data_IF_727584752892
#
_entry.id   IF_727584752892
#
_cell.length_a   1.000
_cell.length_b   1.000
_cell.length_c   1.000
_cell.angle_alpha   90.00
_cell.angle_beta   90.00
_cell.angle_gamma   90.00
#
_symmetry.space_group_name_H-M   'P 1'
#
loop_
_entity.id
_entity.type
_entity.pdbx_description
1 polymer ?
#
# COMPACT_ATOMS: atom_id res chain seq x y z
N UNK A 1 2.09 10.98 1.22
CA UNK A 1 3.10 11.45 1.95
C UNK A 1 4.15 10.58 2.64
N UNK A 2 3.27 9.36 3.18
CA UNK A 2 3.82 8.62 3.84
C UNK A 2 4.89 7.77 3.18
N UNK A 3 4.49 7.60 1.92
CA UNK A 3 5.53 6.66 0.89
C UNK A 3 7.18 7.34 0.37
N UNK A 4 6.96 8.47 0.55
CA UNK A 4 7.39 9.45 -0.21
C UNK A 4 8.79 9.65 1.50
N UNK A 5 8.16 9.75 2.26
CA UNK A 5 9.02 9.93 3.47
C UNK A 5 9.67 8.07 3.72
N UNK A 6 8.89 7.37 3.50
CA UNK A 6 10.06 6.21 3.68
C UNK A 6 10.74 5.76 2.45
N UNK A 7 10.85 6.44 1.06
CA UNK A 7 11.53 6.07 0.35
C UNK A 7 12.84 7.14 0.53
N UNK A 8 12.18 8.18 0.78
CA UNK A 8 13.57 8.88 1.61
C UNK A 8 14.53 8.44 2.93
N UNK A 9 13.82 7.67 3.91
CA UNK A 9 14.55 7.03 4.81
C UNK A 9 15.21 6.11 4.04
N UNK A 10 14.64 5.47 2.94
CA UNK A 10 16.03 4.51 2.07
C UNK A 10 16.63 4.79 1.64
N UNK A 11 16.48 6.25 1.14
CA UNK A 11 17.97 7.14 0.21
C UNK A 11 18.61 7.89 0.98
N UNK A 12 18.12 8.69 2.46
CA UNK A 12 19.32 8.50 3.46
C UNK A 12 20.17 7.31 3.46
N UNK A 13 19.96 5.82 3.41
CA UNK A 13 19.96 4.80 3.97
C UNK A 13 21.40 4.25 3.12
N UNK A 14 21.21 5.13 1.91
CA UNK A 14 22.33 4.86 0.75
C UNK A 14 23.18 5.87 0.76
N UNK A 15 22.84 7.62 1.31
CA UNK A 15 24.02 8.09 1.09
C UNK A 15 24.63 8.74 2.74
N UNK A 16 23.85 7.56 3.78
CA UNK A 16 24.78 7.68 5.01
C UNK A 16 25.28 6.36 5.21
N UNK A 17 25.61 5.36 4.45
CA UNK A 17 25.82 3.79 4.67
C UNK A 17 27.28 3.72 4.90
N UNK A 18 28.20 4.52 4.86
CA UNK A 18 29.74 4.54 5.24
C UNK A 18 29.84 5.45 6.51
N UNK A 19 28.77 6.00 7.55
CA UNK A 19 29.52 6.41 8.35
C UNK A 19 28.85 6.10 9.39
N UNK A 20 29.73 5.49 9.90
CA UNK A 20 29.04 5.08 11.72
C UNK A 20 29.53 6.09 12.69
N UNK A 21 28.96 7.30 12.29
CA UNK A 21 28.63 8.81 13.26
C UNK A 21 27.97 9.65 12.20
N UNK A 22 27.23 10.70 12.98
CA UNK A 22 26.39 11.75 12.65
C UNK A 22 27.22 12.98 13.39
N UNK A 23 27.36 13.90 13.03
CA UNK A 23 27.66 14.67 13.83
C UNK A 23 28.31 14.19 15.36
N UNK A 24 29.69 13.77 15.15
CA UNK A 24 30.63 13.17 16.32
C UNK A 24 29.90 11.89 17.38
N UNK A 25 28.42 12.40 17.07
CA UNK A 25 27.66 10.94 17.91
C UNK A 25 27.78 9.88 17.14
N UNK A 26 28.14 8.49 17.86
CA UNK A 26 28.00 7.23 17.20
C UNK A 26 26.39 6.78 16.85
N UNK A 27 26.16 6.59 15.53
CA UNK A 27 24.88 5.94 15.06
C UNK A 27 24.73 4.64 15.69
N UNK A 28 23.80 4.28 16.25
CA UNK A 28 23.41 2.57 16.43
C UNK A 28 23.83 1.91 15.35
N UNK A 29 24.32 0.86 15.75
CA UNK A 29 25.32 0.00 14.69
C UNK A 29 23.92 -1.29 14.28
N UNK A 30 22.60 -1.26 14.56
CA UNK A 30 21.70 -2.28 14.40
C UNK A 30 20.83 -2.00 14.03
N UNK A 31 20.41 -1.90 12.36
CA UNK A 31 19.21 -2.19 11.41
C UNK A 31 18.11 -1.44 12.35
N UNK A 32 18.03 -0.52 12.82
CA UNK A 32 16.59 0.23 14.10
C UNK A 32 16.11 1.56 12.86
N UNK A 33 16.87 1.99 12.17
CA UNK A 33 16.14 2.78 10.49
C UNK A 33 15.22 2.89 10.08
N UNK A 34 15.01 1.29 9.86
CA UNK A 34 13.77 0.43 9.31
C UNK A 34 12.79 -0.08 9.85
N UNK A 35 12.49 0.34 11.29
CA UNK A 35 11.24 0.32 12.33
C UNK A 35 10.36 1.19 12.18
N UNK A 36 9.08 0.86 12.46
CA UNK A 36 8.21 1.36 11.76
C UNK A 36 7.85 2.40 13.41
N UNK A 37 8.24 2.39 14.36
CA UNK A 37 8.10 3.40 15.54
C UNK A 37 9.19 4.21 15.25
N UNK A 38 10.38 4.51 15.10
CA UNK A 38 11.34 5.83 14.07
C UNK A 38 10.54 6.45 13.23
N UNK A 39 9.57 5.78 12.27
CA UNK A 39 9.19 6.80 11.49
C UNK A 39 7.81 7.21 11.84
N UNK A 40 6.99 6.85 12.72
CA UNK A 40 5.54 7.59 13.95
C UNK A 40 6.35 8.73 14.48
N UNK A 41 7.58 8.39 15.41
CA UNK A 41 7.78 9.44 15.92
C UNK A 41 8.63 10.88 15.26
N UNK A 42 9.54 10.10 14.42
CA UNK A 42 9.71 11.43 13.13
C UNK A 42 9.00 12.66 12.51
N UNK A 43 7.19 11.18 11.99
CA UNK A 43 6.44 12.40 11.51
C UNK A 43 5.51 12.98 12.45
N UNK A 44 5.60 12.60 13.85
CA UNK A 44 4.58 12.99 15.22
C UNK A 44 5.85 14.41 15.00
N UNK A 45 7.39 13.98 15.37
CA UNK A 45 8.26 15.96 15.83
C UNK A 45 7.85 16.49 14.10
N UNK A 46 8.45 15.84 12.88
CA UNK A 46 8.09 16.62 11.88
C UNK A 46 6.70 17.52 12.02
N UNK A 47 5.29 17.01 12.50
CA UNK A 47 4.38 17.74 12.57
C UNK A 47 4.31 18.87 13.59
N UNK A 48 5.38 19.05 14.45
CA UNK A 48 5.36 19.69 15.57
C UNK A 48 5.61 20.98 14.78
N UNK A 49 7.11 21.11 13.96
CA UNK A 49 8.08 21.70 13.46
C UNK A 49 7.16 22.22 12.65
N UNK A 50 6.51 21.47 11.61
CA UNK A 50 5.85 22.04 10.31
C UNK A 50 4.69 22.94 11.19
N UNK A 51 3.79 23.17 11.83
CA UNK A 51 2.99 23.80 12.32
C UNK A 51 3.88 25.24 12.81
N UNK A 52 4.65 24.54 13.57
CA UNK A 52 6.04 26.21 14.13
C UNK A 52 6.39 26.74 12.58
N UNK A 53 6.69 25.95 12.04
CA UNK A 53 7.36 26.89 10.25
C UNK A 53 6.26 27.51 9.70
N UNK A 54 4.69 27.16 9.48
CA UNK A 54 4.38 27.38 9.08
C UNK A 54 3.39 28.76 9.36
N UNK A 55 3.45 29.14 10.85
CA UNK A 55 3.21 30.23 11.68
C UNK A 55 4.84 31.15 11.56
N UNK A 56 5.67 31.14 11.66
CA UNK A 56 7.46 32.13 11.22
C UNK A 56 7.15 32.03 9.96
N UNK A 57 6.97 31.52 8.91
CA UNK A 57 7.57 31.63 7.63
C UNK A 57 6.18 32.79 6.87
N UNK A 58 6.33 33.77 6.30
CA UNK A 58 5.65 34.60 5.58
C UNK A 58 5.12 33.75 4.06
N UNK A 59 3.70 34.04 3.55
CA UNK A 59 2.75 33.49 3.01
C UNK A 59 3.96 33.19 1.66
N UNK A 60 4.13 34.02 1.08
CA UNK A 60 5.10 34.35 -0.15
C UNK A 60 6.19 33.03 -0.39
N UNK A 61 6.34 32.62 0.63
CA UNK A 61 8.05 31.92 0.57
C UNK A 61 7.28 30.06 1.58
N UNK A 62 6.23 30.48 1.98
CA UNK A 62 5.72 29.43 2.31
C UNK A 62 5.98 27.91 1.70
N UNK A 63 5.62 28.53 0.30
CA UNK A 63 5.53 26.89 -0.21
C UNK A 63 7.05 26.04 0.06
N UNK A 64 8.22 26.50 -0.23
CA UNK A 64 9.21 25.99 -0.43
C UNK A 64 10.20 25.84 1.07
N UNK A 65 10.19 27.49 1.72
CA UNK A 65 10.84 27.26 3.44
C UNK A 65 10.15 26.25 4.16
N UNK A 66 8.51 26.08 3.77
CA UNK A 66 8.00 25.15 5.14
C UNK A 66 8.67 24.03 5.05
N UNK A 67 8.51 23.17 3.86
CA UNK A 67 9.04 21.42 3.92
C UNK A 67 10.39 21.70 4.10
N UNK A 68 11.13 22.70 3.63
CA UNK A 68 12.93 22.79 3.47
C UNK A 68 12.82 22.58 5.11
N UNK A 69 12.33 23.67 6.25
CA UNK A 69 12.60 23.57 7.35
C UNK A 69 12.04 22.71 8.50
N UNK A 70 11.02 22.23 7.58
CA UNK A 70 10.53 20.89 8.57
C UNK A 70 11.20 19.73 8.50
N UNK A 71 12.09 19.46 7.17
CA UNK A 71 12.78 18.29 6.67
C UNK A 71 14.33 18.72 7.50
N UNK A 72 15.24 20.10 7.19
CA UNK A 72 16.27 20.50 8.24
C UNK A 72 16.49 19.86 9.55
N UNK A 73 15.13 20.10 10.42
CA UNK A 73 15.21 20.23 12.18
C UNK A 73 14.23 18.89 12.17
N UNK A 74 13.48 18.96 11.45
CA UNK A 74 12.81 17.10 11.95
C UNK A 74 13.94 15.89 11.96
N UNK A 75 15.02 15.97 10.59
CA UNK A 75 15.48 14.52 10.45
C UNK A 75 16.71 14.81 11.59
N UNK A 76 17.87 15.91 11.87
CA UNK A 76 18.47 15.41 12.83
C UNK A 76 17.51 15.24 14.40
N UNK A 77 16.88 16.33 14.80
CA UNK A 77 16.45 15.11 16.21
C UNK A 77 15.07 14.12 16.10
N UNK A 78 14.96 13.83 14.79
CA UNK A 78 14.84 12.41 15.49
C UNK A 78 15.87 11.42 15.46
N UNK A 79 16.93 11.69 14.75
CA UNK A 79 17.88 10.95 15.29
C UNK A 79 18.33 10.99 15.89
N UNK A 80 18.59 12.18 17.22
CA UNK A 80 18.99 12.56 18.24
C UNK A 80 17.84 12.28 19.06
N UNK A 81 16.85 12.25 18.90
CA UNK A 81 15.48 11.34 20.61
C UNK A 81 15.29 9.81 19.82
N UNK A 82 15.06 9.81 18.88
CA UNK A 82 14.71 8.33 18.24
C UNK A 82 15.43 7.19 18.49
N UNK A 83 17.21 7.46 18.21
CA UNK A 83 18.37 6.99 18.51
C UNK A 83 18.27 6.36 20.13
N UNK A 84 18.67 7.11 20.88
CA UNK A 84 18.58 6.93 22.49
C UNK A 84 17.05 6.14 22.92
N UNK A 85 16.02 6.45 22.26
CA UNK A 85 14.20 5.87 22.98
C UNK A 85 14.56 4.66 22.16
N UNK A 86 14.78 4.38 21.17
CA UNK A 86 14.95 3.29 20.55
C UNK A 86 15.66 1.98 20.78
N UNK A 87 16.91 2.56 21.74
CA UNK A 87 17.99 1.94 22.27
C UNK A 87 17.42 1.14 23.52
N UNK A 88 17.06 2.12 24.24
CA UNK A 88 16.59 1.86 25.94
C UNK A 88 15.34 1.01 25.58
N UNK A 89 14.12 1.07 24.34
CA UNK A 89 13.04 0.49 24.61
C UNK A 89 13.62 -1.54 23.87
N UNK A 90 14.60 -0.99 22.73
CA UNK A 90 15.41 -1.77 22.59
C UNK A 90 15.94 -3.46 23.55
N UNK A 91 16.58 -2.63 24.35
CA UNK A 91 17.52 -3.30 26.00
C UNK A 91 16.89 -3.75 26.54
N UNK A 92 15.07 -2.99 26.67
CA UNK A 92 14.02 -3.20 28.25
C UNK A 92 13.65 -4.88 27.42
N UNK A 93 13.28 -4.37 25.86
CA UNK A 93 12.60 -5.68 25.26
C UNK A 93 13.22 -7.14 25.20
N UNK A 94 14.84 -6.75 24.71
CA UNK A 94 15.58 -7.58 24.72
C UNK A 94 16.40 -8.13 26.65
N UNK A 95 16.51 -7.92 27.23
CA UNK A 95 16.54 -7.95 28.88
C UNK A 95 15.21 -8.61 29.76
N UNK A 96 13.85 -8.23 28.69
CA UNK A 96 12.28 -9.13 29.12
C UNK A 96 12.25 -10.51 28.19
N UNK A 97 12.88 -10.65 26.89
CA UNK A 97 13.13 -11.58 26.66
C UNK A 97 13.93 -12.89 27.25
N UNK A 98 14.87 -12.24 27.16
CA UNK A 98 16.12 -12.96 28.22
C UNK A 98 16.01 -13.34 29.44
N UNK A 99 15.21 -12.70 30.00
CA UNK A 99 14.57 -12.59 31.50
C UNK A 99 13.77 -13.87 31.10
N UNK A 100 13.04 -14.26 30.57
CA UNK A 100 12.26 -15.58 30.17
C UNK A 100 12.70 -16.76 29.53
N UNK A 101 13.80 -16.37 28.44
CA UNK A 101 14.17 -17.21 28.42
C UNK A 101 15.04 -18.54 29.34
N UNK A 102 15.53 -17.17 29.95
CA UNK A 102 16.12 -18.11 31.68
C UNK A 102 15.33 -18.34 32.69
N UNK A 103 14.15 -18.20 32.49
CA UNK A 103 12.87 -19.18 33.49
C UNK A 103 12.58 -20.32 33.00
N UNK A 104 12.30 -20.26 31.58
CA UNK A 104 12.37 -21.49 30.57
C UNK A 104 11.86 -20.99 28.69
N UNK A 105 12.69 -22.26 28.65
CA UNK A 105 12.85 -21.85 26.52
C UNK A 105 11.33 -22.10 26.43
N UNK A 106 9.98 -23.16 26.90
CA UNK A 106 9.19 -22.91 26.05
C UNK A 106 8.23 -21.87 26.50
N UNK A 107 8.71 -21.09 27.68
CA UNK A 107 7.56 -20.26 28.38
C UNK A 107 7.90 -19.02 27.05
N UNK A 108 9.65 -18.74 26.91
CA UNK A 108 9.80 -17.84 25.95
C UNK A 108 9.29 -18.24 24.42
N UNK A 109 9.04 -19.49 23.90
CA UNK A 109 8.56 -19.73 22.85
C UNK A 109 7.06 -19.33 22.74
N UNK A 110 6.14 -19.57 24.06
CA UNK A 110 5.10 -19.02 24.22
C UNK A 110 4.58 -17.73 23.86
N UNK A 111 5.79 -17.07 24.55
CA UNK A 111 5.36 -15.64 24.68
C UNK A 111 5.64 -15.13 23.44
N UNK A 112 7.00 -15.48 22.66
CA UNK A 112 7.73 -15.31 21.69
C UNK A 112 6.41 -15.34 20.32
N UNK A 113 5.89 -16.22 20.02
CA UNK A 113 5.25 -16.76 19.03
C UNK A 113 3.88 -16.24 19.24
N UNK A 114 3.39 -16.13 20.56
CA UNK A 114 1.88 -14.85 20.63
C UNK A 114 2.00 -13.47 20.47
N UNK A 115 3.42 -13.34 20.68
CA UNK A 115 3.66 -11.37 20.09
C UNK A 115 4.42 -11.15 19.43
N UNK A 116 4.48 -11.80 18.62
CA UNK A 116 5.42 -11.83 17.35
C UNK A 116 4.39 -11.13 16.83
N UNK A 117 3.23 -11.38 16.08
CA UNK A 117 2.71 -10.00 15.80
C UNK A 117 2.17 -8.40 15.90
N UNK A 118 2.18 -8.59 17.20
CA UNK A 118 1.80 -7.51 17.82
C UNK A 118 2.94 -6.42 18.00
N UNK A 119 4.45 -7.09 17.90
CA UNK A 119 6.12 -6.58 17.46
C UNK A 119 5.84 -6.45 16.23
N UNK A 120 5.52 -7.40 15.32
CA UNK A 120 5.23 -6.87 13.71
C UNK A 120 4.63 -5.71 13.44
N UNK A 121 3.54 -5.10 14.08
CA UNK A 121 2.93 -3.90 13.99
C UNK A 121 3.15 -2.87 14.63
N UNK A 122 4.54 -2.89 15.58
CA UNK A 122 4.95 -1.67 16.30
C UNK A 122 6.60 -1.93 15.33
N UNK A 123 6.97 -2.61 14.86
CA UNK A 123 8.54 -2.63 14.35
C UNK A 123 9.41 -3.18 15.51
N UNK A 124 8.88 -3.68 16.60
CA UNK A 124 9.31 -3.77 17.53
C UNK A 124 10.08 -5.45 17.44
N UNK A 125 10.12 -5.96 16.59
CA UNK A 125 10.44 -6.96 16.26
C UNK A 125 11.85 -7.38 15.62
N UNK A 126 12.12 -6.09 15.14
CA UNK A 126 13.76 -6.23 14.74
C UNK A 126 14.34 -6.25 15.87
N UNK A 127 14.27 -5.77 17.14
CA UNK A 127 14.47 -5.73 18.68
C UNK A 127 15.31 -7.23 19.16
N UNK A 128 14.64 -7.82 18.76
CA UNK A 128 15.17 -9.08 18.90
C UNK A 128 16.26 -9.78 18.10
N UNK A 129 16.26 -9.32 17.18
CA UNK A 129 16.99 -9.77 15.89
C UNK A 129 18.52 -9.73 16.25
N UNK A 130 19.06 -9.04 16.82
CA UNK A 130 20.61 -8.48 16.85
C UNK A 130 20.78 -9.49 18.11
N UNK A 131 20.18 -10.00 19.04
CA UNK A 131 20.37 -10.99 19.97
C UNK A 131 20.10 -12.21 19.24
N UNK A 132 19.90 -12.74 18.34
CA UNK A 132 20.02 -13.94 17.71
C UNK A 132 21.28 -13.80 16.85
N UNK A 133 21.91 -12.70 16.45
CA UNK A 133 22.64 -12.53 15.22
C UNK A 133 23.93 -13.24 16.27
N UNK A 134 24.38 -12.19 17.45
CA UNK A 134 24.96 -12.43 18.64
C UNK A 134 25.57 -14.06 18.65
N UNK A 135 23.97 -14.59 19.26
CA UNK A 135 23.97 -16.01 20.25
C UNK A 135 24.62 -17.01 18.81
N UNK A 136 24.04 -16.23 17.67
CA UNK A 136 24.58 -17.73 16.33
C UNK A 136 26.07 -16.94 16.48
N UNK A 137 26.71 -16.32 16.16
CA UNK A 137 27.82 -16.02 15.93
C UNK A 137 29.03 -16.30 17.52
N UNK A 138 28.49 -16.42 18.61
CA UNK A 138 28.65 -16.72 19.60
C UNK A 138 29.29 -18.24 19.97
N UNK A 139 28.15 -19.40 19.68
CA UNK A 139 27.84 -20.34 19.95
C UNK A 139 27.69 -21.53 18.43
N UNK A 140 27.62 -20.74 17.48
CA UNK A 140 27.59 -21.07 16.00
C UNK A 140 25.74 -21.52 15.54
N UNK A 141 24.82 -21.88 16.94
CA UNK A 141 23.69 -21.51 16.54
C UNK A 141 22.45 -20.29 17.97
N UNK A 142 20.91 -20.38 17.43
CA UNK A 142 20.47 -19.85 18.30
C UNK A 142 18.90 -19.89 18.05
N UNK A 143 18.27 -20.49 19.29
CA UNK A 143 16.78 -20.55 19.09
C UNK A 143 16.01 -19.35 19.61
N UNK A 144 16.95 -18.49 19.42
CA UNK A 144 15.67 -16.87 19.99
C UNK A 144 14.63 -16.96 18.61
N UNK A 145 14.78 -16.80 17.59
CA UNK A 145 13.82 -16.36 16.39
C UNK A 145 13.18 -17.37 16.01
N UNK A 146 13.43 -18.98 16.09
CA UNK A 146 12.52 -20.30 15.60
C UNK A 146 11.13 -19.75 15.74
N UNK A 147 10.65 -19.79 17.21
CA UNK A 147 9.30 -19.17 17.40
C UNK A 147 8.86 -18.12 16.50
N UNK A 148 9.52 -17.35 15.82
CA UNK A 148 9.04 -16.32 15.16
C UNK A 148 8.56 -17.00 13.33
N UNK A 149 8.68 -18.13 12.95
CA UNK A 149 8.37 -18.50 12.23
C UNK A 149 6.74 -18.71 11.87
N UNK A 150 6.22 -19.34 12.90
CA UNK A 150 5.06 -19.66 12.96
C UNK A 150 4.17 -18.78 12.36
N UNK A 151 3.98 -17.53 12.93
CA UNK A 151 2.92 -16.38 12.75
C UNK A 151 2.71 -16.58 11.38
N UNK A 152 3.28 -16.35 10.67
CA UNK A 152 3.16 -16.28 9.24
C UNK A 152 2.17 -17.55 8.90
N UNK A 153 2.25 -18.94 9.20
CA UNK A 153 1.83 -20.05 8.77
C UNK A 153 0.31 -20.28 9.35
N UNK A 154 0.27 -19.81 10.71
CA UNK A 154 -0.77 -19.26 11.21
C UNK A 154 -1.81 -18.15 10.87
N UNK A 155 -1.45 -17.13 10.19
CA UNK A 155 -2.00 -16.34 9.53
C UNK A 155 -2.70 -16.84 8.24
N UNK A 156 -1.89 -18.03 7.25
CA UNK A 156 -2.46 -18.55 6.34
C UNK A 156 -3.42 -19.57 6.47
N UNK A 157 -3.63 -20.52 7.69
CA UNK A 157 -4.83 -20.73 7.98
C UNK A 157 -5.62 -20.50 8.53
N UNK A 158 -5.94 -19.22 9.15
CA UNK A 158 -7.23 -18.12 9.70
C UNK A 158 -7.55 -17.69 8.15
N UNK A 159 -6.51 -17.50 7.55
CA UNK A 159 -6.66 -16.47 6.06
C UNK A 159 -7.66 -17.43 5.47
N UNK A 160 -7.25 -18.77 5.20
CA UNK A 160 -8.07 -19.94 4.81
C UNK A 160 -9.34 -19.93 4.75
N UNK A 161 -9.26 -19.95 6.39
CA UNK A 161 -10.87 -20.19 6.96
C UNK A 161 -11.16 -18.87 6.43
N UNK A 162 -11.24 -18.05 6.57
CA UNK A 162 -11.66 -17.00 6.21
C UNK A 162 -12.35 -16.71 4.76
N UNK A 163 -11.19 -17.23 3.82
CA UNK A 163 -11.58 -17.33 2.52
C UNK A 163 -12.89 -18.14 2.36
N UNK A 164 -13.35 -19.26 2.95
CA UNK A 164 -14.00 -20.66 3.06
C UNK A 164 -15.48 -20.13 3.58
N UNK A 165 -15.33 -18.84 4.50
CA UNK A 165 -16.68 -18.63 5.48
C UNK A 165 -17.26 -17.61 5.28
N UNK A 166 -15.97 -16.25 4.61
CA UNK A 166 -16.53 -15.37 4.51
C UNK A 166 -17.69 -15.57 3.26
N UNK A 167 -18.82 -14.63 3.32
CA UNK A 167 -20.05 -13.98 2.11
C UNK A 167 -19.62 -12.82 1.43
N UNK A 168 -18.48 -12.26 1.92
CA UNK A 168 -18.31 -11.02 1.43
C UNK A 168 -16.86 -10.83 0.33
N UNK A 169 -17.34 -11.07 -0.98
CA UNK A 169 -16.86 -11.23 -1.84
C UNK A 169 -14.84 -10.24 -2.28
N UNK A 170 -15.05 -8.84 -1.59
CA UNK A 170 -14.27 -8.33 -1.31
C UNK A 170 -13.03 -8.49 -0.22
N UNK A 171 -13.78 -9.43 0.95
CA UNK A 171 -13.09 -9.82 1.77
C UNK A 171 -11.87 -11.16 1.58
N UNK A 172 -12.87 -12.33 0.47
CA UNK A 172 -12.51 -13.26 -0.23
C UNK A 172 -11.34 -12.56 -1.17
N UNK A 173 -11.40 -11.42 -1.97
CA UNK A 173 -10.34 -11.29 -2.89
C UNK A 173 -9.07 -9.81 -2.13
N UNK A 174 -9.65 -9.62 -0.94
CA UNK A 174 -8.10 -9.36 -0.37
C UNK A 174 -7.33 -10.20 0.31
N UNK A 175 -8.25 -11.32 0.93
CA UNK A 175 -7.86 -12.40 1.60
C UNK A 175 -7.05 -13.51 0.91
N UNK A 176 -6.59 -13.60 -0.58
CA UNK A 176 -5.90 -14.71 -1.43
C UNK A 176 -4.94 -14.04 -1.65
N UNK A 177 -4.12 -12.86 -2.18
CA UNK A 177 -3.07 -11.84 -2.03
C UNK A 177 -2.41 -12.07 -0.61
N UNK A 178 -3.44 -11.59 0.55
CA UNK A 178 -2.44 -11.30 1.94
C UNK A 178 -2.03 -13.29 2.21
N UNK A 179 -2.48 -13.95 1.66
CA UNK A 179 -2.17 -15.57 2.54
C UNK A 179 -0.97 -15.85 1.46
N UNK A 180 -0.96 -15.66 0.49
CA UNK A 180 -0.02 -15.61 -0.33
C UNK A 180 1.80 -14.84 0.33
N UNK A 181 1.57 -13.83 0.59
CA UNK A 181 1.94 -12.97 0.90
C UNK A 181 2.72 -13.39 2.59
N UNK A 182 1.73 -13.61 3.36
CA UNK A 182 1.95 -14.33 4.35
C UNK A 182 2.93 -15.95 4.17
N UNK A 183 2.41 -16.85 3.65
CA UNK A 183 3.71 -17.71 3.33
C UNK A 183 5.16 -17.32 3.28
N UNK A 184 5.24 -16.20 2.61
CA UNK A 184 6.48 -15.21 2.18
C UNK A 184 7.57 -14.81 3.21
N UNK A 185 6.59 -15.03 4.86
CA UNK A 185 7.00 -13.99 5.89
C UNK A 185 6.42 -12.37 5.98
N UNK A 186 5.74 -12.34 4.87
CA UNK A 186 4.67 -10.77 4.59
C UNK A 186 3.70 -10.66 5.33
N UNK A 187 3.32 -10.60 6.94
CA UNK A 187 2.03 -10.24 7.17
C UNK A 187 1.20 -9.36 7.15
N UNK A 188 2.34 -8.02 6.77
CA UNK A 188 1.25 -7.41 6.97
C UNK A 188 0.17 -6.64 6.24
N UNK A 189 -0.24 -7.58 5.27
CA UNK A 189 -1.68 -7.17 4.11
C UNK A 189 -2.46 -7.98 5.15
N UNK A 190 -2.05 -9.32 5.88
CA UNK A 190 -2.32 -9.98 6.15
C UNK A 190 -3.63 -9.68 7.86
N UNK A 191 -2.22 -8.81 8.10
CA UNK A 191 -2.84 -8.34 9.93
C UNK A 191 -3.47 -7.06 9.87
N UNK A 192 -3.10 -5.97 8.91
CA UNK A 192 -4.13 -4.39 8.93
C UNK A 192 -5.34 -4.89 7.97
N UNK A 193 -5.18 -5.17 6.97
CA UNK A 193 -6.03 -5.49 5.94
C UNK A 193 -7.50 -6.67 6.15
N UNK A 194 -7.07 -7.33 7.27
CA UNK A 194 -8.07 -8.60 7.09
C UNK A 194 -8.48 -9.11 9.03
N UNK A 195 -7.29 -9.43 9.47
CA UNK A 195 -7.44 -10.30 10.97
C UNK A 195 -7.56 -9.34 11.64
N UNK A 196 -6.79 -8.16 11.93
CA UNK A 196 -6.68 -7.26 13.05
C UNK A 196 -7.83 -6.40 13.28
N UNK A 197 -8.67 -5.78 11.88
CA UNK A 197 -10.04 -5.32 11.93
C UNK A 197 -11.28 -6.80 12.38
N UNK A 198 -11.05 -7.90 12.34
CA UNK A 198 -12.22 -8.63 12.68
C UNK A 198 -11.73 -9.37 13.96
N UNK A 199 -10.95 -8.82 14.47
CA UNK A 199 -10.09 -8.84 15.96
C UNK A 199 -9.94 -10.87 16.20
N UNK A 200 -11.30 -10.74 16.51
CA UNK A 200 -10.66 -12.93 16.66
C UNK A 200 -10.57 -13.59 15.90
N UNK A 201 -10.02 -13.48 14.25
CA UNK A 201 -9.04 -13.75 13.54
C UNK A 201 -7.29 -13.50 13.66
N UNK A 202 -7.16 -12.42 14.56
CA UNK A 202 -5.89 -11.85 14.71
C UNK A 202 -5.94 -12.69 16.27
N UNK A 203 -6.37 -12.69 16.90
CA UNK A 203 -6.32 -13.22 18.49
C UNK A 203 -6.07 -14.85 18.43
N UNK A 204 -6.49 -15.68 17.18
CA UNK A 204 -6.53 -17.55 17.01
C UNK A 204 -5.51 -17.56 16.53
N UNK A 205 -4.86 -16.77 15.25
CA UNK A 205 -3.58 -16.59 14.99
C UNK A 205 -2.27 -16.50 15.92
N UNK A 206 -2.61 -15.46 17.01
CA UNK A 206 -1.61 -15.30 17.89
C UNK A 206 -1.57 -16.59 19.12
N UNK A 207 -2.72 -17.12 19.23
CA UNK A 207 -2.80 -17.70 20.14
C UNK A 207 -2.39 -19.04 19.80
N UNK A 208 -2.63 -19.65 18.75
CA UNK A 208 -2.04 -21.43 17.93
C UNK A 208 -0.36 -20.77 17.69
N UNK A 209 -0.07 -19.98 17.38
CA UNK A 209 1.51 -19.51 17.03
C UNK A 209 2.39 -19.36 18.48
N UNK A 210 1.44 -19.13 19.81
CA UNK A 210 1.81 -18.75 21.06
C UNK A 210 2.01 -20.76 20.98
N UNK A 211 1.23 -21.79 20.89
CA UNK A 211 1.38 -22.46 21.22
C UNK A 211 2.33 -23.41 20.72
N UNK A 212 2.69 -23.58 19.08
CA UNK A 212 3.52 -24.05 18.52
C UNK A 212 4.63 -23.48 18.55
N UNK A 213 5.07 -21.94 18.96
CA UNK A 213 6.23 -22.03 19.59
C UNK A 213 6.60 -22.35 20.42
N UNK A 214 5.87 -22.44 21.85
CA UNK A 214 6.36 -23.54 22.71
C UNK A 214 6.87 -24.88 22.38
N UNK A 215 6.21 -25.22 22.20
CA UNK A 215 6.23 -26.58 21.17
C UNK A 215 7.84 -26.75 20.87
N UNK A 216 8.06 -25.72 19.78
CA UNK A 216 9.01 -26.00 18.90
C UNK A 216 10.40 -25.69 19.89
N UNK A 217 10.59 -24.86 21.20
CA UNK A 217 11.21 -24.48 22.01
C UNK A 217 11.40 -25.75 22.52
N UNK A 218 10.54 -26.05 22.94
CA UNK A 218 10.65 -27.69 23.59
C UNK A 218 11.28 -29.09 22.68
N UNK A 219 10.67 -29.07 21.64
CA UNK A 219 11.56 -29.96 20.53
C UNK A 219 12.96 -29.25 20.86
N UNK A 220 13.59 -28.23 20.87
CA UNK A 220 14.91 -27.77 20.89
C UNK A 220 15.21 -27.70 19.69
N UNK A 221 14.52 -27.14 18.68
CA UNK A 221 15.06 -26.52 16.87
C UNK A 221 15.89 -25.29 17.11
N UNK A 222 16.67 -25.36 16.55
CA UNK A 222 17.70 -24.18 16.21
C UNK A 222 17.97 -23.88 14.80
N UNK A 223 18.33 -22.94 14.71
CA UNK A 223 18.74 -22.32 13.58
C UNK A 223 20.27 -21.49 13.83
N UNK A 224 21.01 -22.37 12.65
CA UNK A 224 22.69 -22.14 12.36
C UNK A 224 22.80 -20.82 11.72
N UNK A 225 21.93 -20.53 10.95
CA UNK A 225 22.33 -19.03 10.65
C UNK A 225 20.95 -17.87 10.75
N UNK A 226 21.22 -16.73 10.53
CA UNK A 226 20.34 -15.77 10.54
C UNK A 226 19.57 -15.65 9.19
N UNK A 227 18.53 -16.41 9.13
CA UNK A 227 17.75 -16.45 7.87
C UNK A 227 16.79 -14.77 7.68
N UNK A 228 16.10 -14.99 6.11
CA UNK A 228 15.07 -14.47 5.86
C UNK A 228 13.31 -15.02 6.83
N UNK A 229 12.44 -14.43 6.84
CA UNK A 229 10.98 -14.85 7.44
C UNK A 229 10.30 -16.12 6.46
N UNK A 230 9.30 -16.36 7.20
CA UNK A 230 8.67 -17.42 6.06
C UNK A 230 8.58 -18.83 6.08
N UNK A 231 8.80 -18.96 5.15
CA UNK A 231 9.11 -20.03 3.96
C UNK A 231 10.94 -20.61 3.69
N UNK A 232 11.65 -18.82 3.73
CA UNK A 232 13.08 -19.02 3.72
C UNK A 232 13.77 -18.99 5.30
N UNK A 233 12.91 -19.11 5.90
CA UNK A 233 13.78 -19.33 7.26
C UNK A 233 14.13 -20.60 7.66
N UNK A 234 13.70 -21.91 6.55
CA UNK A 234 13.89 -23.06 6.86
C UNK A 234 15.47 -23.61 6.32
N UNK A 235 15.74 -22.90 5.04
CA UNK A 235 17.42 -23.33 5.10
C UNK A 235 18.34 -23.16 6.31
N UNK A 236 17.91 -22.03 7.07
CA UNK A 236 18.66 -21.64 8.61
C UNK A 236 18.89 -22.81 9.54
N UNK A 237 18.08 -23.50 9.19
CA UNK A 237 17.62 -24.56 10.49
C UNK A 237 18.53 -26.11 9.73
N UNK A 238 19.18 -25.86 8.47
CA UNK A 238 20.34 -27.19 8.47
C UNK A 238 21.69 -27.48 9.57
N UNK A 239 21.24 -28.02 9.95
CA UNK A 239 22.97 -28.24 10.92
C UNK A 239 24.24 -28.60 9.66
N UNK A 240 24.88 -27.05 10.47
CA UNK A 240 26.17 -27.29 9.62
C UNK A 240 27.04 -28.02 10.12
N UNK A 241 27.04 -28.74 11.23
CA UNK A 241 28.27 -29.82 11.26
C UNK A 241 28.17 -31.12 10.93
N UNK A 242 26.85 -31.27 10.35
CA UNK A 242 26.80 -33.25 10.34
C UNK A 242 25.57 -32.83 8.90
N UNK A 243 25.15 -31.89 8.53
CA UNK A 243 24.36 -31.39 7.36
C UNK A 243 22.96 -31.92 7.38
N UNK A 244 22.42 -32.30 8.76
CA UNK A 244 21.09 -32.91 9.28
C UNK A 244 19.70 -32.03 8.56
N UNK A 245 19.49 -32.61 8.09
CA UNK A 245 17.50 -31.88 7.85
C UNK A 245 16.38 -32.00 8.84
N UNK A 246 16.85 -32.71 10.31
CA UNK A 246 15.86 -33.27 11.07
C UNK A 246 15.26 -31.84 11.62
N UNK A 247 16.01 -30.49 11.88
CA UNK A 247 15.20 -29.53 12.39
C UNK A 247 14.62 -29.07 11.42
N UNK A 248 14.67 -28.43 9.87
CA UNK A 248 14.05 -28.02 8.92
C UNK A 248 12.82 -29.19 8.84
N UNK A 249 12.80 -30.46 8.87
CA UNK A 249 12.14 -31.49 8.79
C UNK A 249 10.90 -31.36 10.37
N UNK A 250 11.14 -31.27 11.26
CA UNK A 250 10.28 -30.80 12.70
C UNK A 250 9.50 -29.63 12.50
N UNK A 251 10.38 -28.61 11.99
CA UNK A 251 9.69 -27.22 11.38
C UNK A 251 8.67 -27.04 10.34
N UNK A 252 8.72 -27.74 8.98
CA UNK A 252 7.87 -27.91 7.99
C UNK A 252 6.67 -28.84 9.01
N UNK A 253 6.63 -29.67 9.58
CA UNK A 253 5.62 -30.46 10.60
C UNK A 253 4.58 -29.03 11.18
N UNK A 254 5.56 -28.75 12.32
CA UNK A 254 5.52 -27.92 12.94
C UNK A 254 4.18 -26.61 12.11
N UNK A 255 4.74 -26.04 11.02
CA UNK A 255 4.30 -25.19 10.48
C UNK A 255 3.11 -25.63 9.73
N UNK A 256 2.72 -27.05 9.05
CA UNK A 256 1.55 -27.40 9.27
C UNK A 256 1.02 -27.69 9.90
N UNK A 257 1.16 -27.97 10.66
CA UNK A 257 0.08 -28.05 12.67
C UNK A 257 -0.66 -27.22 12.67
N UNK A 258 0.83 -25.68 12.29
CA UNK A 258 0.30 -24.11 12.99
C UNK A 258 -0.90 -24.11 11.73
N UNK A 259 -0.68 -24.15 10.76
CA UNK A 259 -2.03 -23.75 9.52
C UNK A 259 -3.05 -24.96 9.84
N UNK A 260 -3.28 -26.17 10.22
CA UNK A 260 -4.39 -26.71 10.24
C UNK A 260 -5.14 -26.63 11.79
N UNK A 261 -4.32 -26.24 12.49
CA UNK A 261 -4.85 -25.97 14.22
C UNK A 261 -5.51 -24.46 13.97
N UNK A 262 -4.82 -23.65 13.74
CA UNK A 262 -5.12 -22.08 13.30
C UNK A 262 -6.42 -22.10 12.20
N UNK A 263 -7.22 -22.82 11.25
CA UNK A 263 -8.01 -23.29 10.15
C UNK A 263 -8.82 -23.71 11.14
N UNK A 264 -8.85 -24.94 11.54
CA UNK A 264 -9.85 -25.57 12.26
C UNK A 264 -10.50 -24.73 13.48
N UNK A 265 -9.18 -24.11 14.47
CA UNK A 265 -9.96 -22.92 15.33
C UNK A 265 -10.97 -21.74 14.92
N UNK A 266 -10.35 -21.43 13.65
CA UNK A 266 -10.99 -20.13 13.11
C UNK A 266 -12.50 -20.59 12.33
N UNK A 267 -12.43 -22.14 11.74
CA UNK A 267 -13.53 -22.78 11.36
C UNK A 267 -14.38 -22.45 12.25
N UNK A 268 -14.15 -23.10 13.49
CA UNK A 268 -15.08 -23.35 14.40
C UNK A 268 -16.16 -21.89 14.48
N UNK A 269 -14.73 -20.70 14.89
CA UNK A 269 -15.75 -19.46 15.53
C UNK A 269 -16.33 -18.60 14.45
N UNK A 270 -17.23 -17.94 15.10
CA UNK A 270 -17.76 -16.53 13.27
C UNK A 270 -16.91 -15.57 12.79
N UNK A 271 -16.81 -15.65 11.90
CA UNK A 271 -15.87 -14.59 10.81
C UNK A 271 -16.92 -13.34 10.63
N UNK A 272 -16.81 -12.24 11.12
CA UNK A 272 -16.84 -10.91 11.46
C UNK A 272 -17.19 -10.41 9.92
N UNK A 273 -18.51 -10.00 9.70
CA UNK A 273 -18.62 -8.85 8.34
C UNK A 273 -17.62 -7.65 8.96
N UNK A 274 -16.91 -7.20 7.30
CA UNK A 274 -15.81 -5.80 7.26
C UNK A 274 -16.71 -5.34 6.53
N UNK A 275 -17.41 -5.28 5.82
CA UNK A 275 -17.71 -4.29 4.94
C UNK A 275 -19.64 -4.49 4.71
N UNK A 276 -19.59 -5.21 5.51
CA UNK A 276 -21.50 -5.38 5.63
C UNK A 276 -21.76 -6.14 4.52
N UNK A 277 -23.45 -6.28 4.91
CA UNK A 277 -24.31 -6.83 3.42
C UNK A 277 -24.91 -6.01 2.31
N UNK A 278 -24.07 -4.43 2.08
CA UNK A 278 -24.65 -3.63 1.15
C UNK A 278 -23.43 -3.06 0.15
N UNK A 279 -22.56 -4.40 -0.25
CA UNK A 279 -21.68 -4.50 -1.53
C UNK A 279 -22.02 -5.49 -2.21
N UNK A 280 -22.43 -5.53 -3.74
CA UNK A 280 -22.68 -6.68 -4.41
C UNK A 280 -21.61 -7.76 -4.42
N UNK A 281 -22.25 -8.62 -4.48
CA UNK A 281 -21.33 -10.64 -4.45
C UNK A 281 -20.60 -10.17 -6.31
N UNK A 282 -19.12 -9.87 -5.86
CA UNK A 282 -18.48 -10.71 -6.77
C UNK A 282 -18.56 -11.72 -7.25
N UNK A 283 -19.16 -12.33 -8.16
CA UNK A 283 -19.30 -13.96 -8.70
C UNK A 283 -18.05 -14.14 -8.85
N UNK A 284 -17.24 -15.45 -8.33
CA UNK A 284 -16.42 -16.09 -8.77
C UNK A 284 -16.51 -16.97 -9.98
N UNK A 285 -15.39 -16.62 -11.20
CA UNK A 285 -15.20 -17.06 -12.07
C UNK A 285 -15.27 -18.81 -12.16
N UNK A 286 -16.08 -19.37 -12.92
CA UNK A 286 -16.05 -20.40 -13.29
C UNK A 286 -16.82 -20.90 -14.89
N UNK A 287 -16.51 -22.20 -15.47
CA UNK A 287 -16.16 -21.87 -16.94
C UNK A 287 -17.12 -21.96 -17.30
N UNK A 288 -16.82 -21.18 -18.87
CA UNK A 288 -16.82 -20.43 -20.14
C UNK A 288 -18.41 -21.54 -20.46
N UNK A 289 -19.96 -20.64 -20.29
CA UNK A 289 -20.29 -21.16 -21.25
C UNK A 289 -21.81 -20.72 -21.39
N UNK A 290 -21.84 -19.77 -22.72
CA UNK A 290 -23.18 -19.00 -22.81
C UNK A 290 -23.56 -17.60 -21.83
N UNK A 291 -23.46 -16.73 -22.63
CA UNK A 291 -23.80 -15.45 -22.97
C UNK A 291 -25.01 -14.87 -21.80
N UNK A 292 -24.23 -13.98 -20.81
CA UNK A 292 -24.77 -12.35 -20.28
C UNK A 292 -24.49 -11.68 -20.97
N UNK A 293 -25.46 -11.12 -21.07
CA UNK A 293 -25.25 -9.63 -22.05
C UNK A 293 -24.55 -8.64 -21.40
N UNK A 294 -23.26 -8.22 -21.83
CA UNK A 294 -22.13 -7.54 -21.72
C UNK A 294 -23.17 -6.27 -21.47
N UNK A 295 -23.07 -5.37 -20.31
CA UNK A 295 -23.41 -4.24 -19.83
C UNK A 295 -22.15 -3.29 -20.96
N UNK A 296 -22.52 -2.70 -21.65
CA UNK A 296 -21.77 -1.76 -22.27
C UNK A 296 -21.81 -0.23 -22.48
N UNK A 297 -21.31 0.56 -21.82
CA UNK A 297 -21.55 2.52 -21.88
C UNK A 297 -20.64 2.31 -23.19
N UNK A 298 -21.07 3.45 -23.54
CA UNK A 298 -20.69 4.21 -24.90
C UNK A 298 -20.11 5.56 -24.31
N UNK A 299 -18.70 5.91 -24.44
CA UNK A 299 -18.61 7.26 -24.30
C UNK A 299 -18.16 8.06 -25.64
N UNK A 300 -18.90 8.88 -26.07
CA UNK A 300 -18.52 10.15 -27.08
C UNK A 300 -17.30 10.55 -27.02
N UNK A 301 -16.89 11.14 -27.86
CA UNK A 301 -16.23 12.37 -28.09
C UNK A 301 -16.50 13.20 -27.43
N UNK A 302 -15.72 14.09 -26.82
CA UNK A 302 -16.20 15.72 -26.52
C UNK A 302 -15.38 16.65 -26.56
N UNK A 303 -14.44 16.58 -27.95
CA UNK A 303 -13.97 17.04 -28.56
C UNK A 303 -13.60 16.67 -29.76
N UNK A 304 -13.56 17.73 -31.16
CA UNK A 304 -12.59 17.15 -32.05
C UNK A 304 -11.49 17.76 -32.00
N UNK A 305 -10.36 16.52 -32.81
CA UNK A 305 -9.07 17.11 -32.78
C UNK A 305 -8.49 15.26 -32.89
N UNK A 306 -6.95 15.40 -33.24
CA UNK A 306 -6.42 14.31 -33.13
C UNK A 306 -6.01 13.19 -31.95
N UNK A 307 -6.65 12.17 -32.00
CA UNK A 307 -6.35 10.97 -30.97
C UNK A 307 -4.36 10.85 -30.38
N UNK A 308 -4.57 10.89 -29.29
CA UNK A 308 -2.75 10.50 -28.63
C UNK A 308 -3.44 9.29 -28.30
N UNK A 309 -2.43 8.74 -27.73
CA UNK A 309 -2.11 7.19 -26.37
C UNK A 309 -1.83 8.34 -25.31
N UNK A 310 -2.80 7.58 -24.03
CA UNK A 310 -1.59 8.26 -22.88
C UNK A 310 -0.44 8.14 -22.86
N UNK A 311 0.24 7.23 -23.14
CA UNK A 311 2.03 6.55 -23.20
C UNK A 311 2.59 7.56 -24.17
N UNK A 312 1.61 8.45 -24.89
CA UNK A 312 2.07 9.49 -25.86
C UNK A 312 2.39 10.77 -25.07
N UNK A 313 1.52 11.02 -24.15
CA UNK A 313 1.18 12.50 -23.48
C UNK A 313 2.60 12.64 -22.60
N UNK A 314 2.73 14.06 -22.94
CA UNK A 314 4.28 14.70 -21.92
C UNK A 314 4.03 15.18 -20.30
N UNK A 315 2.88 13.90 -20.00
CA UNK A 315 3.08 13.78 -18.72
C UNK A 315 3.14 12.54 -17.82
N UNK A 316 3.77 12.25 -16.74
CA UNK A 316 4.33 11.00 -16.07
C UNK A 316 2.83 10.50 -15.57
N UNK A 317 2.21 11.39 -14.83
CA UNK A 317 1.03 10.98 -14.18
C UNK A 317 0.10 10.65 -15.18
N UNK A 318 -0.51 11.30 -16.21
CA UNK A 318 -1.28 10.34 -17.24
C UNK A 318 -1.01 9.40 -18.15
N UNK A 319 0.55 9.50 -18.42
CA UNK A 319 1.38 8.32 -19.30
C UNK A 319 1.31 7.20 -18.71
N UNK A 320 2.22 7.20 -17.28
CA UNK A 320 1.63 5.90 -16.53
C UNK A 320 0.40 5.45 -16.50
N UNK A 321 -0.87 5.95 -16.26
CA UNK A 321 -1.94 5.37 -16.58
C UNK A 321 -2.07 5.24 -14.43
N UNK A 322 -1.83 6.31 -14.34
CA UNK A 322 -1.57 6.20 -12.53
C UNK A 322 -3.33 6.45 -11.87
N UNK A 323 -4.08 7.69 -13.16
CA UNK A 323 -5.28 8.12 -13.17
C UNK A 323 -6.89 7.61 -13.65
N UNK A 324 -5.79 6.37 -14.37
CA UNK A 324 -6.91 5.71 -15.25
C UNK A 324 -6.60 5.33 -16.34
N UNK A 325 -7.46 4.84 -17.25
CA UNK A 325 -7.45 4.36 -18.50
C UNK A 325 -8.27 5.10 -19.39
N UNK A 326 -7.93 5.28 -20.36
CA UNK A 326 -8.30 6.70 -21.33
C UNK A 326 -7.14 6.70 -22.73
N UNK A 327 -7.44 8.00 -22.98
CA UNK A 327 -7.19 8.56 -24.21
C UNK A 327 -6.49 10.13 -24.13
N UNK A 328 -6.11 10.62 -25.12
CA UNK A 328 -6.04 12.37 -24.71
C UNK A 328 -6.30 12.80 -26.34
N UNK A 329 -6.50 13.59 -26.44
CA UNK A 329 -7.16 14.75 -28.03
C UNK A 329 -6.31 15.77 -27.77
N UNK A 330 -5.39 16.00 -28.77
CA UNK A 330 -4.89 17.36 -29.68
C UNK A 330 -6.18 18.07 -30.03
N UNK A 331 -6.71 19.11 -29.51
CA UNK A 331 -8.04 19.66 -30.13
C UNK A 331 -7.86 20.35 -31.21
N UNK A 332 -8.79 20.19 -31.89
CA UNK A 332 -8.65 21.80 -33.37
C UNK A 332 -10.33 22.68 -32.97
N UNK A 333 -10.58 22.25 -31.87
CA UNK A 333 -12.01 23.47 -31.49
C UNK A 333 -11.54 24.02 -29.97
N UNK A 334 -12.11 24.88 -29.58
CA UNK A 334 -12.40 25.83 -28.16
C UNK A 334 -13.86 25.27 -27.35
N UNK A 335 -14.22 24.29 -27.34
CA UNK A 335 -15.52 24.07 -26.99
C UNK A 335 -15.41 22.37 -26.61
N UNK A 336 -15.46 22.17 -24.80
CA UNK A 336 -15.80 20.82 -24.62
C UNK A 336 -17.36 20.57 -24.84
N UNK A 337 -17.50 19.08 -24.96
CA UNK A 337 -19.23 18.64 -25.18
C UNK A 337 -19.29 17.81 -23.96
N UNK A 338 -20.47 17.67 -23.92
CA UNK A 338 -20.70 16.20 -22.56
C UNK A 338 -20.53 15.17 -23.79
N UNK A 339 -19.61 13.62 -23.23
CA UNK A 339 -19.62 12.82 -23.88
C UNK A 339 -20.71 11.70 -23.58
N UNK A 340 -21.94 12.16 -22.49
CA UNK A 340 -22.91 11.20 -22.17
C UNK A 340 -23.52 12.16 -21.15
N UNK A 341 -24.97 11.12 -20.86
CA UNK A 341 -25.50 11.92 -19.71
C UNK A 341 -25.36 11.64 -18.02
N UNK A 342 -25.16 12.32 -17.47
CA UNK A 342 -25.01 12.84 -15.94
C UNK A 342 -24.90 14.12 -15.42
N UNK A 343 -23.78 13.70 -14.46
CA UNK A 343 -23.63 14.85 -13.30
C UNK A 343 -21.88 15.23 -13.26
N UNK A 344 -22.34 16.79 -13.33
CA UNK A 344 -20.86 17.27 -13.18
C UNK A 344 -20.59 16.89 -11.29
N UNK A 345 -19.41 16.53 -11.19
CA UNK A 345 -18.93 15.73 -10.35
C UNK A 345 -17.49 16.94 -9.39
N UNK A 346 -16.93 17.38 -10.16
CA UNK A 346 -15.64 18.46 -10.18
C UNK A 346 -15.75 19.13 -10.97
N UNK A 347 -15.17 19.88 -10.70
CA UNK A 347 -14.94 22.39 -11.40
C UNK A 347 -13.93 22.33 -10.60
N UNK A 348 -12.62 22.50 -11.51
CA UNK A 348 -11.74 22.95 -10.71
C UNK A 348 -11.89 24.29 -10.70
N UNK A 349 -11.01 25.22 -9.73
CA UNK A 349 -11.33 27.01 -9.29
C UNK A 349 -10.50 27.66 -11.06
N UNK A 350 -9.68 26.77 -11.28
CA UNK A 350 -8.98 27.63 -12.72
C UNK A 350 -9.65 27.17 -14.04
N UNK A 351 -10.54 26.12 -13.91
CA UNK A 351 -11.53 25.74 -14.89
C UNK A 351 -10.93 24.76 -15.37
N UNK A 352 -9.44 24.80 -15.45
CA UNK A 352 -8.28 23.77 -16.45
C UNK A 352 -9.06 22.46 -16.52
N UNK A 353 -9.70 21.31 -15.46
CA UNK A 353 -10.29 20.29 -15.46
C UNK A 353 -11.59 20.39 -14.74
N UNK A 354 -12.22 19.34 -15.40
CA UNK A 354 -13.65 18.95 -15.03
C UNK A 354 -14.02 17.70 -14.97
N UNK A 355 -14.53 17.29 -13.63
CA UNK A 355 -14.97 15.75 -13.90
C UNK A 355 -16.28 15.16 -13.97
N UNK A 356 -16.19 14.43 -14.30
CA UNK A 356 -18.20 14.19 -14.65
C UNK A 356 -18.51 12.51 -14.38
N UNK A 357 -19.82 12.16 -13.62
CA UNK A 357 -20.06 11.25 -14.08
C UNK A 357 -21.65 10.80 -14.40
N UNK A 358 -21.40 9.58 -15.36
CA UNK A 358 -22.47 9.46 -16.33
C UNK A 358 -23.46 8.78 -15.65
N UNK A 359 -24.44 8.33 -15.95
CA UNK A 359 -25.92 7.64 -15.43
C UNK A 359 -25.48 6.63 -15.01
N UNK A 360 -24.90 5.86 -16.25
CA UNK A 360 -24.28 4.41 -15.94
C UNK A 360 -23.13 4.63 -14.92
N UNK A 361 -22.34 5.13 -14.58
CA UNK A 361 -21.47 5.17 -13.79
C UNK A 361 -20.41 5.50 -13.94
N UNK A 362 -19.88 5.91 -15.35
CA UNK A 362 -18.26 6.05 -15.72
C UNK A 362 -18.38 7.40 -15.05
N UNK A 363 -17.05 7.63 -14.08
CA UNK A 363 -16.13 8.87 -13.69
C UNK A 363 -14.96 9.17 -15.02
N UNK A 364 -15.89 10.30 -15.57
CA UNK A 364 -14.53 10.50 -16.50
C UNK A 364 -14.25 11.84 -16.67
N UNK A 365 -12.48 12.28 -16.09
CA UNK A 365 -11.59 13.52 -16.30
C UNK A 365 -11.67 13.66 -17.24
N UNK A 366 -12.06 15.48 -17.23
CA UNK A 366 -11.25 16.10 -18.35
C UNK A 366 -10.17 17.26 -17.88
N UNK A 367 -8.93 16.83 -18.91
CA UNK A 367 -7.76 18.19 -18.18
C UNK A 367 -7.26 18.67 -19.60
N UNK A 368 -7.38 19.61 -19.95
CA UNK A 368 -7.44 20.32 -20.55
C UNK A 368 -6.24 21.33 -21.04
N UNK A 369 -5.40 20.71 -21.83
CA UNK A 369 -4.08 21.19 -21.90
C UNK A 369 -3.03 20.91 -21.21
N UNK A 370 -1.83 20.91 -20.77
CA UNK A 370 -0.69 20.54 -19.83
C UNK A 370 -0.76 21.61 -19.15
N UNK A 371 -0.27 21.86 -17.81
CA UNK A 371 -0.01 22.12 -16.77
C UNK A 371 -0.72 24.17 -17.03
N UNK A 372 -1.75 23.96 -17.80
CA UNK A 372 -2.93 24.78 -18.15
C UNK A 372 -3.87 25.51 -16.71
N UNK A 373 -3.60 24.62 -15.38
CA UNK A 373 -3.70 25.29 -13.78
C UNK A 373 -3.01 26.68 -13.80
N UNK A 374 -1.62 26.92 -14.49
CA UNK A 374 -0.90 28.37 -14.15
C UNK A 374 -1.30 29.75 -14.80
N UNK A 375 -2.12 29.19 -15.77
CA UNK A 375 -3.22 30.23 -16.41
C UNK A 375 -4.45 30.86 -15.39
N UNK A 376 -4.73 30.23 -14.17
CA UNK A 376 -5.47 30.64 -12.87
C UNK A 376 -7.04 31.08 -14.00
N UNK A 377 -7.26 30.49 -14.70
CA UNK A 377 -8.27 30.97 -15.60
C UNK A 377 -8.62 31.37 -16.45
N UNK A 378 -7.45 32.22 -16.69
CA UNK A 378 -7.19 32.96 -17.97
C UNK A 378 -7.65 31.81 -19.50
N UNK A 379 -8.37 32.52 -20.14
CA UNK A 379 -8.92 31.44 -21.24
C UNK A 379 -9.61 30.77 -21.07
N UNK A 380 -10.31 30.64 -19.66
CA UNK A 380 -11.38 29.14 -19.68
C UNK A 380 -12.74 29.74 -19.25
N UNK A 381 -13.71 29.48 -19.65
CA UNK A 381 -14.91 29.49 -19.63
C UNK A 381 -15.95 28.42 -19.59
N UNK A 382 -16.77 28.69 -18.46
CA UNK A 382 -17.11 27.44 -17.92
C UNK A 382 -18.81 27.39 -17.63
N UNK A 383 -19.95 26.77 -18.53
CA UNK A 383 -21.33 27.15 -18.49
C UNK A 383 -21.84 26.00 -17.72
N UNK A 384 -21.04 25.16 -16.94
CA UNK A 384 -21.65 24.18 -15.52
C UNK A 384 -21.37 24.72 -14.38
N UNK A 385 -21.80 24.30 -13.32
CA UNK A 385 -21.36 23.93 -12.02
C UNK A 385 -21.25 22.40 -11.12
N UNK A 386 -20.77 22.49 -10.31
CA UNK A 386 -20.99 21.00 -9.52
C UNK A 386 -21.99 20.84 -9.22
N UNK A 387 -22.63 19.75 -9.31
CA UNK A 387 -23.89 19.39 -9.33
C UNK A 387 -25.17 19.31 -10.37
N UNK A 388 -24.68 20.17 -11.56
CA UNK A 388 -25.49 20.25 -12.53
C UNK A 388 -25.32 18.94 -13.65
N UNK A 389 -27.09 18.74 -13.66
CA UNK A 389 -27.53 17.42 -14.77
C UNK A 389 -27.42 17.77 -16.18
N UNK A 390 -26.57 17.15 -17.02
CA UNK A 390 -25.99 17.34 -18.20
C UNK A 390 -26.59 16.21 -19.13
N UNK A 391 -26.99 16.94 -20.52
CA UNK A 391 -27.41 15.89 -21.36
C UNK A 391 -26.39 15.87 -22.40
N UNK A 392 -26.21 14.58 -23.19
CA UNK A 392 -24.90 14.29 -24.54
C UNK A 392 -25.06 15.29 -25.67
N UNK A 393 -23.97 15.65 -26.09
CA UNK A 393 -23.62 17.24 -26.46
C UNK A 393 -23.95 18.40 -25.99
N UNK A 394 -24.02 18.54 -24.76
CA UNK A 394 -24.48 19.84 -23.89
C UNK A 394 -23.05 20.73 -23.77
N UNK A 395 -22.67 22.00 -23.76
CA UNK A 395 -21.37 22.44 -23.65
C UNK A 395 -21.12 22.55 -22.36
N UNK A 396 -19.62 22.30 -22.37
CA UNK A 396 -19.64 22.10 -20.66
C UNK A 396 -18.27 22.85 -20.41
N UNK A 397 -17.63 23.36 -21.31
CA UNK A 397 -16.57 24.61 -20.96
C UNK A 397 -15.73 24.88 -22.08
N UNK A 398 -15.97 26.07 -22.54
CA UNK A 398 -14.93 27.21 -23.65
C UNK A 398 -13.65 27.37 -23.58
N UNK A 399 -12.31 27.11 -23.87
CA UNK A 399 -10.88 27.12 -23.73
C UNK A 399 -10.32 27.63 -24.99
N UNK A 400 -9.34 28.51 -24.82
CA UNK A 400 -8.87 29.60 -25.83
C UNK A 400 -7.72 28.68 -26.01
N UNK A 401 -7.28 27.60 -26.71
CA UNK A 401 -6.31 27.64 -27.71
C UNK A 401 -5.18 27.99 -28.07
N UNK A 402 -5.45 28.97 -28.54
CA UNK A 402 -4.17 30.13 -28.66
C UNK A 402 -3.56 30.50 -27.94
N UNK A 403 -4.15 31.21 -27.09
CA UNK A 403 -4.04 31.84 -25.81
C UNK A 403 -2.95 30.18 -25.12
N UNK A 404 -3.73 29.09 -24.86
CA UNK A 404 -2.77 27.99 -24.43
C UNK A 404 -1.22 28.25 -25.17
N UNK A 405 -1.35 27.68 -26.37
CA UNK A 405 0.04 28.03 -27.09
C UNK A 405 0.74 29.22 -26.97
N UNK A 406 0.59 30.56 -26.84
CA UNK A 406 1.10 31.67 -26.54
C UNK A 406 1.67 31.40 -25.13
N UNK A 407 1.40 30.89 -24.23
CA UNK A 407 2.18 30.45 -22.79
C UNK A 407 2.79 29.55 -22.68
N UNK A 408 3.25 28.69 -24.33
CA UNK A 408 3.90 27.33 -24.43
C UNK A 408 3.63 26.41 -23.83
N UNK A 409 2.33 25.52 -23.30
CA UNK A 409 1.55 25.15 -22.57
C UNK A 409 0.99 24.33 -24.18
N UNK A 410 1.22 22.54 -24.08
CA UNK A 410 0.44 22.24 -24.58
C UNK A 410 -1.25 21.95 -24.52
N UNK A 411 -1.96 21.71 -25.27
CA UNK A 411 -3.19 21.90 -25.35
C UNK A 411 -3.92 20.82 -25.39
N UNK A 412 -2.94 19.39 -25.65
CA UNK A 412 -3.15 18.08 -25.49
C UNK A 412 -3.94 17.85 -24.06
N UNK A 413 -5.45 16.96 -24.57
CA UNK A 413 -6.44 16.94 -23.35
C UNK A 413 -7.05 15.60 -23.50
N UNK A 414 -6.05 14.70 -21.80
CA UNK A 414 -6.36 13.82 -21.56
C UNK A 414 -8.43 13.70 -21.04
N UNK A 415 -8.67 12.64 -21.78
CA UNK A 415 -9.64 12.18 -21.22
C UNK A 415 -9.85 11.00 -20.35
N UNK A 416 -10.46 10.60 -19.22
CA UNK A 416 -10.03 9.08 -18.17
C UNK A 416 -11.19 8.76 -17.72
N UNK A 417 -11.08 7.70 -17.57
CA UNK A 417 -11.75 6.97 -16.67
C UNK A 417 -11.23 6.75 -15.58
N UNK A 418 -11.98 7.53 -14.23
CA UNK A 418 -11.16 7.64 -12.82
C UNK A 418 -10.90 5.87 -12.29
N UNK A 419 -12.42 5.41 -12.61
CA UNK A 419 -12.70 4.41 -11.75
C UNK A 419 -12.65 3.37 -12.35
N UNK A 420 -11.60 3.44 -13.57
CA UNK A 420 -11.24 2.27 -14.30
C UNK A 420 -11.25 0.81 -13.55
N UNK A 421 -10.62 0.55 -12.42
CA UNK A 421 -10.92 -0.80 -11.85
C UNK A 421 -12.08 -1.11 -11.23
N UNK A 422 -13.44 -0.21 -11.57
CA UNK A 422 -14.89 -1.12 -11.29
C UNK A 422 -15.27 -2.00 -12.99
N UNK A 423 -14.84 -1.57 -13.76
CA UNK A 423 -14.75 -1.94 -15.11
C UNK A 423 -13.47 -3.47 -15.20
N UNK A 424 -14.42 -4.04 -16.31
CA UNK A 424 -13.48 -5.56 -16.80
C UNK A 424 -12.64 -4.47 -17.83
N UNK A 425 -12.96 -4.02 -18.64
CA UNK A 425 -12.45 -3.18 -19.75
C UNK A 425 -12.58 -2.00 -20.21
N UNK A 426 -11.52 -1.11 -20.70
CA UNK A 426 -11.74 0.25 -21.31
C UNK A 426 -11.31 0.00 -22.75
N UNK A 427 -12.33 0.08 -23.88
CA UNK A 427 -11.90 -0.67 -25.18
C UNK A 427 -11.83 1.49 -25.53
N UNK A 428 -10.73 1.61 -25.94
CA UNK A 428 -10.32 2.74 -26.28
C UNK A 428 -10.54 2.68 -27.93
N UNK A 429 -10.89 3.89 -28.96
CA UNK A 429 -10.87 4.31 -30.29
C UNK A 429 -9.54 3.86 -30.57
N UNK A 430 -9.23 3.46 -31.90
CA UNK A 430 -8.51 3.06 -32.77
C UNK A 430 -8.05 4.13 -33.75
N UNK A 431 -9.41 5.15 -34.07
CA UNK A 431 -9.29 6.09 -34.66
C UNK A 431 -7.90 7.40 -34.91
N UNK A 432 -7.26 7.97 -35.55
CA UNK A 432 -6.52 8.67 -35.57
C UNK A 432 -7.40 9.93 -35.26
N UNK A 433 -8.34 10.48 -35.94
CA UNK A 433 -9.05 11.69 -35.39
C UNK A 433 -10.38 11.48 -35.62
N UNK A 434 -10.80 12.59 -34.21
CA UNK A 434 -12.28 12.47 -33.68
C UNK A 434 -13.04 13.60 -33.82
N UNK A 435 -14.41 13.63 -34.80
CA UNK A 435 -15.43 14.84 -34.44
C UNK A 435 -15.96 14.94 -33.04
N UNK A 436 -16.94 15.93 -32.19
CA UNK A 436 -17.89 15.86 -31.36
C UNK A 436 -18.67 14.88 -31.65
N UNK A 437 -18.91 13.96 -30.45
CA UNK A 437 -19.94 12.73 -30.85
C UNK A 437 -19.59 11.72 -31.64
N UNK A 438 -18.38 11.45 -32.18
CA UNK A 438 -18.06 10.40 -32.79
C UNK A 438 -17.48 9.16 -31.44
N UNK A 439 -17.42 7.54 -32.11
CA UNK A 439 -17.14 7.00 -30.96
C UNK A 439 -15.89 7.58 -30.09
N UNK A 440 -15.39 7.19 -28.63
CA UNK A 440 -14.40 7.36 -28.37
C UNK A 440 -13.77 6.47 -27.50
N UNK A 441 -14.81 5.96 -26.42
CA UNK A 441 -14.54 4.69 -25.87
C UNK A 441 -15.56 3.86 -25.48
N UNK A 442 -15.62 2.38 -25.13
CA UNK A 442 -16.48 1.55 -24.36
C UNK A 442 -15.76 1.47 -22.64
N UNK A 443 -16.99 1.73 -21.84
CA UNK A 443 -16.60 1.08 -21.20
C UNK A 443 -17.52 -0.55 -20.42
N UNK A 444 -16.55 -1.77 -20.52
CA UNK A 444 -17.53 -2.97 -20.38
C UNK A 444 -17.20 -3.36 -19.26
N UNK A 445 -18.84 -3.89 -18.38
CA UNK A 445 -18.82 -4.39 -16.86
C UNK A 445 -19.14 -5.50 -17.08
#
# INVERSE_FOLDING_TARGET
SLQFLVRLIHTFKLCFGVYTKFLTHPLPTGGYYSTVLPAILAVWIASYIERGARKLIPDVVKLFLVPFVTLLLAVPVTFLVVGPVGNVLSDALSWFFQFIMGISPVLYGVVLGGFWQVMVMFGMHWAIVPLAIVETASQGFSAILVPALFPSFTQVGVLLAIVLKSKEAKVKSLSLPALISAIFGITEPAIYGITLPMRTPFIVSCMVSALIGGYVMFAGIVAYSVGGLGIFLYPSLIDTSNGSMSGVISSIIASVAALVISFGAQMALPVANLYGDGVLEEKEDEPMSLLKEIQQEIVASPLEGTILSLADVPDPVFASGAMGKGLAIEPSQNILYAPAKGEITLLFPSKHALGMRTEDGAEILFHIGMDTVSLQGAGFESFVEVGDRIEVGQKLLAFDIEKIREAGLPVTTPIIITNTSLYKDILVSQEKAVQVGDYLLTTVR
#
